data_IF_251740096506
#
_entry.id   IF_251740096506
#
_cell.length_a   1.000
_cell.length_b   1.000
_cell.length_c   1.000
_cell.angle_alpha   90.00
_cell.angle_beta   90.00
_cell.angle_gamma   90.00
#
_symmetry.space_group_name_H-M   'P 1'
#
loop_
_entity.id
_entity.type
_entity.pdbx_description
1 polymer ?
#
# COMPACT_ATOMS: atom_id res chain seq x y z
N UNK A 1 -9.59 -19.39 84.02
CA UNK A 1 -10.51 -20.89 83.39
C UNK A 1 -11.53 -20.21 82.61
N UNK A 2 -11.17 -20.37 81.09
CA UNK A 2 -11.37 -21.46 80.56
C UNK A 2 -13.18 -20.93 80.02
N UNK A 3 -13.45 -21.50 78.63
CA UNK A 3 -14.16 -22.01 77.78
C UNK A 3 -13.98 -21.29 76.25
N UNK A 4 -13.58 -21.86 75.38
CA UNK A 4 -13.23 -21.78 73.90
C UNK A 4 -15.10 -22.06 73.02
N UNK A 5 -15.87 -21.33 72.58
CA UNK A 5 -16.35 -21.60 71.45
C UNK A 5 -16.01 -21.10 69.96
N UNK A 6 -15.92 -22.15 69.84
CA UNK A 6 -15.73 -22.46 68.37
C UNK A 6 -16.97 -21.88 67.48
N UNK A 7 -16.85 -20.86 66.09
CA UNK A 7 -17.88 -21.16 65.45
C UNK A 7 -17.31 -20.51 63.81
N UNK A 8 -17.25 -22.26 63.49
CA UNK A 8 -16.36 -21.98 61.61
C UNK A 8 -17.78 -21.05 61.18
N UNK A 9 -17.19 -20.59 59.84
CA UNK A 9 -18.20 -19.86 59.31
C UNK A 9 -17.42 -19.98 58.16
N UNK A 10 -17.71 -21.10 57.32
CA UNK A 10 -17.44 -21.11 55.63
C UNK A 10 -17.64 -20.02 54.98
N UNK A 11 -16.46 -19.79 54.80
CA UNK A 11 -16.42 -18.33 53.57
C UNK A 11 -16.23 -19.47 52.40
N UNK A 12 -17.02 -19.28 51.85
CA UNK A 12 -17.43 -19.61 50.23
C UNK A 12 -16.35 -18.77 49.63
N UNK A 13 -14.92 -19.50 48.86
CA UNK A 13 -14.34 -18.77 48.36
C UNK A 13 -15.16 -18.58 46.85
N UNK A 14 -15.69 -17.95 45.82
CA UNK A 14 -15.97 -18.02 44.93
C UNK A 14 -14.65 -17.63 44.09
N UNK A 15 -14.01 -18.61 43.40
CA UNK A 15 -13.70 -18.40 42.51
C UNK A 15 -14.61 -17.67 41.35
N UNK A 16 -14.46 -16.67 41.18
CA UNK A 16 -14.35 -15.90 39.68
C UNK A 16 -13.49 -16.56 38.68
N UNK A 17 -13.85 -17.34 37.88
CA UNK A 17 -13.32 -17.81 36.78
C UNK A 17 -13.21 -16.24 35.91
N UNK A 18 -12.11 -16.43 35.30
CA UNK A 18 -11.36 -15.18 34.55
C UNK A 18 -11.66 -16.00 33.24
N UNK A 19 -12.91 -15.92 31.90
CA UNK A 19 -13.16 -16.69 30.99
C UNK A 19 -11.86 -15.60 30.30
N UNK A 20 -11.57 -16.48 29.71
CA UNK A 20 -9.93 -16.15 28.93
C UNK A 20 -10.55 -15.07 27.45
N UNK A 21 -9.93 -14.43 27.91
CA UNK A 21 -10.32 -12.95 26.67
C UNK A 21 -10.02 -13.63 25.35
N UNK A 22 -11.11 -14.20 24.98
CA UNK A 22 -10.77 -14.25 23.29
C UNK A 22 -10.40 -13.65 22.22
N UNK A 23 -8.78 -13.61 22.43
CA UNK A 23 -7.73 -12.61 21.69
C UNK A 23 -8.26 -12.96 19.89
N UNK A 24 -9.01 -11.91 19.26
CA UNK A 24 -9.54 -12.27 17.85
C UNK A 24 -8.55 -13.08 17.46
N UNK A 25 -8.86 -14.12 16.81
CA UNK A 25 -7.59 -14.98 15.48
C UNK A 25 -8.08 -14.70 14.51
N UNK A 26 -7.77 -13.17 14.17
CA UNK A 26 -7.85 -12.90 12.59
C UNK A 26 -7.22 -13.99 11.85
N UNK A 27 -8.18 -14.73 10.86
CA UNK A 27 -7.33 -16.01 10.19
C UNK A 27 -6.56 -15.18 9.34
N UNK A 28 -5.56 -16.19 9.54
CA UNK A 28 -3.92 -15.98 8.93
C UNK A 28 -4.16 -15.20 7.12
N UNK A 29 -5.35 -15.71 6.41
CA UNK A 29 -5.38 -14.62 5.35
C UNK A 29 -6.03 -13.55 5.12
N UNK A 30 -6.84 -13.17 6.25
CA UNK A 30 -7.23 -11.15 6.47
C UNK A 30 -6.32 -10.90 6.98
N UNK A 31 -5.13 -11.36 7.86
CA UNK A 31 -3.77 -10.78 8.20
C UNK A 31 -2.86 -10.81 6.75
N UNK A 32 -2.41 -11.79 6.39
CA UNK A 32 -1.96 -10.93 5.03
C UNK A 32 -2.22 -10.28 4.03
N UNK A 33 -3.78 -10.55 3.85
CA UNK A 33 -4.27 -9.20 2.93
C UNK A 33 -4.44 -8.04 3.38
N UNK A 34 -4.48 -7.89 5.14
CA UNK A 34 -3.92 -6.19 5.11
C UNK A 34 -2.87 -5.90 5.25
N UNK A 35 -1.49 -6.93 5.34
CA UNK A 35 -0.76 -6.68 5.10
C UNK A 35 -0.33 -6.19 3.26
N UNK A 36 -0.33 -7.09 2.46
CA UNK A 36 -0.81 -6.54 1.45
C UNK A 36 -1.19 -5.43 0.75
N UNK A 37 -2.15 -4.98 1.07
CA UNK A 37 -2.60 -3.62 1.32
C UNK A 37 -1.83 -2.55 1.68
N UNK A 38 -1.28 -3.04 2.86
CA UNK A 38 -0.73 -1.66 3.23
C UNK A 38 0.77 -1.70 2.50
N UNK A 39 1.31 -2.49 1.95
CA UNK A 39 2.69 -2.37 1.43
C UNK A 39 2.29 -2.19 0.23
N UNK A 40 1.35 -2.09 -0.84
CA UNK A 40 0.88 -2.00 -1.96
C UNK A 40 0.37 -0.17 -2.27
N UNK A 41 -0.42 0.01 -0.51
CA UNK A 41 0.10 1.69 -0.87
C UNK A 41 1.23 2.01 -0.58
N UNK A 42 1.87 1.50 0.41
CA UNK A 42 3.73 2.16 0.90
C UNK A 42 3.94 2.38 -0.55
N UNK A 43 4.10 0.98 -1.06
CA UNK A 43 4.50 1.66 -2.92
C UNK A 43 4.27 2.73 -3.06
N UNK A 44 2.50 2.71 -3.78
CA UNK A 44 2.46 3.91 -4.39
C UNK A 44 2.71 5.27 -4.17
N UNK A 45 2.48 5.24 -2.54
CA UNK A 45 3.05 7.11 -1.52
C UNK A 45 4.58 6.91 -2.11
N UNK A 46 5.35 5.80 -2.03
CA UNK A 46 6.97 5.68 -2.76
C UNK A 46 6.89 6.18 -4.24
N UNK A 47 6.66 5.64 -4.91
CA UNK A 47 6.26 5.88 -6.19
C UNK A 47 5.97 7.11 -6.41
N UNK A 48 4.82 7.58 -6.21
CA UNK A 48 4.57 9.18 -6.18
C UNK A 48 5.67 10.48 -5.72
N UNK A 49 5.85 10.19 -4.71
CA UNK A 49 6.90 10.73 -3.98
C UNK A 49 8.92 11.02 -4.76
N UNK A 50 9.04 9.88 -5.44
CA UNK A 50 10.04 9.18 -6.38
C UNK A 50 10.04 9.95 -7.62
N UNK A 51 8.48 10.37 -7.87
CA UNK A 51 8.04 10.83 -9.53
C UNK A 51 7.88 12.16 -9.06
N UNK A 52 7.46 12.41 -8.07
CA UNK A 52 8.20 14.31 -7.76
C UNK A 52 9.11 14.74 -7.53
N UNK A 53 10.02 14.12 -7.27
CA UNK A 53 11.69 14.05 -6.90
C UNK A 53 11.86 13.86 -8.11
N UNK A 54 12.04 12.89 -9.07
CA UNK A 54 12.48 13.01 -10.56
C UNK A 54 12.08 13.87 -11.24
N UNK A 55 10.67 14.99 -11.21
CA UNK A 55 10.65 16.06 -11.86
C UNK A 55 11.74 16.75 -11.33
N UNK A 56 11.82 17.22 -10.15
CA UNK A 56 12.95 18.44 -9.53
C UNK A 56 14.37 17.91 -10.27
N UNK A 57 14.71 17.07 -9.84
CA UNK A 57 15.92 16.48 -10.87
C UNK A 57 15.99 16.74 -12.45
N UNK A 58 14.85 16.28 -13.29
CA UNK A 58 15.13 16.88 -14.32
C UNK A 58 14.65 18.25 -15.20
N UNK A 59 14.15 19.46 -14.16
CA UNK A 59 13.95 20.53 -14.01
C UNK A 59 15.29 21.37 -13.37
N UNK A 60 16.41 20.71 -12.73
CA UNK A 60 17.84 20.82 -12.66
C UNK A 60 18.62 20.78 -13.99
N UNK A 61 18.28 20.11 -14.92
CA UNK A 61 19.05 19.85 -15.74
C UNK A 61 20.10 18.75 -15.82
N UNK A 62 19.93 17.54 -14.82
CA UNK A 62 21.20 17.00 -14.31
C UNK A 62 20.55 15.15 -15.02
N UNK A 63 21.10 14.85 -16.39
CA UNK A 63 20.94 13.89 -17.21
C UNK A 63 21.09 12.64 -16.30
N UNK A 64 21.86 12.27 -16.01
CA UNK A 64 22.48 11.05 -15.27
C UNK A 64 21.32 10.92 -13.70
N UNK A 65 21.45 12.00 -13.37
CA UNK A 65 20.85 12.34 -11.69
C UNK A 65 19.22 11.74 -11.91
N UNK A 66 18.84 12.61 -13.32
CA UNK A 66 17.31 12.40 -13.87
C UNK A 66 16.99 10.90 -14.26
N UNK A 67 17.79 10.63 -14.96
CA UNK A 67 17.62 8.81 -15.43
C UNK A 67 17.68 8.14 -13.95
N UNK A 68 18.48 8.20 -13.47
CA UNK A 68 18.65 7.76 -11.71
C UNK A 68 17.23 7.62 -11.14
N UNK A 69 16.81 8.53 -10.72
CA UNK A 69 15.91 9.36 -10.26
C UNK A 69 14.07 8.23 -10.94
N UNK A 70 14.24 8.33 -11.89
CA UNK A 70 13.19 8.04 -12.74
C UNK A 70 13.06 6.37 -12.47
N UNK A 71 14.55 5.87 -13.04
CA UNK A 71 14.55 4.67 -13.01
C UNK A 71 14.06 3.87 -11.08
N UNK A 72 14.34 4.39 -10.21
CA UNK A 72 13.91 4.54 -8.67
C UNK A 72 12.39 4.18 -8.50
N UNK A 73 11.89 5.90 -9.81
CA UNK A 73 10.21 5.71 -9.44
C UNK A 73 9.47 4.62 -9.91
N UNK A 74 10.19 4.37 -11.06
CA UNK A 74 9.40 3.04 -11.53
C UNK A 74 9.80 1.40 -10.98
N UNK A 75 10.89 1.73 -10.59
CA UNK A 75 10.77 0.27 -9.70
C UNK A 75 10.40 0.42 -8.63
N UNK A 76 9.43 1.51 -7.85
CA UNK A 76 8.67 1.89 -6.90
C UNK A 76 7.34 1.34 -7.54
N UNK A 77 6.82 1.59 -8.57
CA UNK A 77 5.58 1.48 -9.18
C UNK A 77 5.27 -0.16 -9.56
N UNK A 78 6.72 -0.68 -10.52
CA UNK A 78 6.23 -2.17 -10.77
C UNK A 78 6.41 -2.96 -9.22
N UNK A 79 6.93 -2.43 -8.52
CA UNK A 79 6.28 -3.05 -6.80
C UNK A 79 5.12 -3.13 -6.69
N UNK A 80 4.41 -1.95 -6.35
CA UNK A 80 2.97 -1.88 -6.10
C UNK A 80 2.04 -3.05 -6.92
N UNK A 81 2.63 -2.74 -7.99
CA UNK A 81 1.56 -3.55 -10.26
C UNK A 81 1.71 -4.50 -8.65
N UNK A 82 3.01 -5.51 -8.81
CA UNK A 82 3.24 -7.08 -8.06
C UNK A 82 2.23 -7.05 -6.76
N UNK A 83 2.31 -6.46 -5.51
CA UNK A 83 1.60 -6.65 -4.80
C UNK A 83 -0.09 -6.50 -5.17
N UNK A 84 -0.64 -5.66 -6.07
CA UNK A 84 -1.69 -5.31 -6.51
C UNK A 84 -1.80 -6.68 -7.02
N UNK A 85 -1.47 -7.25 -7.99
CA UNK A 85 -2.08 -8.17 -8.07
C UNK A 85 -1.88 -9.81 -7.70
N UNK A 86 -1.26 -9.90 -7.13
CA UNK A 86 -1.20 -10.88 -5.61
C UNK A 86 -2.34 -10.57 -4.62
N UNK A 87 -2.91 -9.54 -4.66
CA UNK A 87 -3.82 -8.81 -3.95
C UNK A 87 -4.84 -9.60 -5.05
N UNK A 88 -5.48 -9.22 -6.22
CA UNK A 88 -6.57 -9.94 -7.07
C UNK A 88 -6.70 -11.63 -7.46
N UNK A 89 -5.28 -12.37 -7.75
CA UNK A 89 -5.55 -13.47 -7.60
C UNK A 89 -6.32 -14.45 -6.11
N UNK A 90 -6.30 -13.77 -5.26
CA UNK A 90 -6.89 -14.16 -4.60
C UNK A 90 -8.78 -14.03 -3.86
N UNK A 91 -9.03 -12.86 -4.97
CA UNK A 91 -10.54 -12.20 -4.76
C UNK A 91 -10.84 -12.21 -6.29
N UNK A 92 -10.75 -13.60 -7.12
CA UNK A 92 -11.42 -13.89 -8.46
C UNK A 92 -12.99 -14.36 -8.07
N UNK A 93 -13.65 -14.12 -6.98
CA UNK A 93 -14.82 -14.45 -6.54
C UNK A 93 -15.61 -13.07 -6.22
N UNK A 94 -15.24 -11.85 -6.23
CA UNK A 94 -16.02 -10.64 -6.13
C UNK A 94 -16.47 -10.10 -6.49
N UNK A 95 -18.12 -9.94 -6.74
CA UNK A 95 -19.00 -9.81 -8.17
C UNK A 95 -18.48 -8.22 -8.69
N UNK A 96 -19.03 -8.01 -9.41
CA UNK A 96 -19.09 -6.59 -10.77
C UNK A 96 -18.88 -5.28 -10.21
N UNK A 97 -18.71 -4.88 -9.34
CA UNK A 97 -18.51 -3.65 -8.65
C UNK A 97 -17.01 -3.57 -7.81
N UNK A 98 -16.53 -4.63 -7.73
CA UNK A 98 -15.26 -4.81 -7.46
C UNK A 98 -14.48 -5.05 -8.56
N UNK A 99 -14.92 -5.56 -9.37
CA UNK A 99 -14.49 -5.74 -10.82
C UNK A 99 -13.90 -4.68 -11.52
N UNK A 100 -15.36 -3.84 -11.71
CA UNK A 100 -14.81 -2.26 -12.33
C UNK A 100 -13.92 -1.75 -11.60
N UNK A 101 -13.45 -1.59 -10.56
CA UNK A 101 -12.87 -0.84 -9.06
C UNK A 101 -11.15 -1.23 -9.51
N UNK A 102 -11.13 -2.68 -9.66
CA UNK A 102 -9.66 -2.97 -9.85
C UNK A 102 -9.46 -2.60 -11.10
N UNK A 103 -10.21 -2.99 -12.56
CA UNK A 103 -9.55 -2.45 -13.66
C UNK A 103 -9.57 -0.96 -13.74
N UNK A 104 -10.27 0.07 -13.05
CA UNK A 104 -9.83 1.22 -13.24
C UNK A 104 -8.74 1.84 -12.71
N UNK A 105 -8.29 1.19 -11.17
CA UNK A 105 -7.26 1.41 -10.46
C UNK A 105 -5.91 0.72 -11.66
N UNK A 106 -5.72 -0.62 -11.91
CA UNK A 106 -5.10 -1.22 -12.63
C UNK A 106 -4.70 -0.14 -14.07
N UNK A 107 -5.48 0.27 -13.94
CA UNK A 107 -5.54 0.71 -15.59
C UNK A 107 -4.57 2.43 -15.31
N UNK A 108 -4.93 2.93 -14.13
CA UNK A 108 -4.53 3.59 -13.71
C UNK A 108 -2.78 3.65 -13.64
N UNK A 109 -3.03 2.81 -12.89
CA UNK A 109 -0.75 2.05 -12.71
C UNK A 109 -0.21 1.48 -14.41
N UNK A 110 -0.96 0.76 -14.89
CA UNK A 110 -0.52 0.97 -16.29
C UNK A 110 0.17 2.21 -16.94
N UNK A 111 -0.73 3.23 -16.95
CA UNK A 111 -1.10 5.01 -17.68
C UNK A 111 0.13 5.15 -16.54
N UNK A 112 0.84 5.29 -15.53
CA UNK A 112 1.59 5.60 -15.17
C UNK A 112 2.96 5.06 -15.53
N UNK A 113 2.63 3.95 -15.33
CA UNK A 113 4.28 3.65 -16.02
C UNK A 113 4.69 3.30 -17.15
N UNK A 114 3.58 3.60 -17.96
CA UNK A 114 3.65 3.99 -19.23
C UNK A 114 4.46 5.77 -19.42
N UNK A 115 3.70 6.04 -18.57
CA UNK A 115 4.45 7.79 -18.76
C UNK A 115 5.59 8.17 -18.53
N UNK A 116 6.06 7.30 -17.15
CA UNK A 116 7.49 6.76 -16.52
C UNK A 116 8.67 6.43 -17.38
N UNK A 117 8.26 5.34 -18.10
CA UNK A 117 8.65 5.27 -19.27
C UNK A 117 9.41 6.23 -20.56
N UNK A 118 7.77 6.67 -20.90
CA UNK A 118 8.44 7.64 -21.81
C UNK A 118 8.96 8.82 -21.35
N UNK A 119 8.83 9.49 -20.23
CA UNK A 119 9.99 10.51 -19.30
C UNK A 119 11.35 9.92 -19.59
N UNK A 120 11.62 8.68 -18.72
CA UNK A 120 12.63 7.84 -19.05
C UNK A 120 13.76 8.11 -20.93
N UNK A 121 12.86 7.63 -21.33
CA UNK A 121 13.25 7.80 -22.90
C UNK A 121 13.62 9.52 -23.11
N UNK A 122 12.67 10.44 -23.04
CA UNK A 122 12.58 11.46 -23.16
C UNK A 122 14.04 12.56 -22.53
N UNK A 123 13.94 11.78 -21.13
CA UNK A 123 15.74 12.68 -20.37
C UNK A 123 16.71 11.60 -21.44
N UNK A 124 16.65 10.84 -21.56
CA UNK A 124 17.75 10.11 -22.87
C UNK A 124 17.94 10.53 -23.97
N UNK A 125 17.08 11.24 -24.39
CA UNK A 125 17.12 11.96 -25.73
C UNK A 125 17.26 13.94 -25.69
N UNK A 126 17.78 13.83 -24.41
CA UNK A 126 17.29 15.55 -23.91
C UNK A 126 16.46 16.35 -23.99
N UNK A 127 14.66 15.72 -24.02
CA UNK A 127 13.76 16.39 -24.10
C UNK A 127 13.52 16.78 -22.95
N UNK A 128 13.98 17.81 -22.31
CA UNK A 128 13.31 17.58 -20.55
C UNK A 128 11.75 18.50 -20.62
N UNK A 129 11.61 19.51 -21.39
CA UNK A 129 9.90 19.83 -21.48
C UNK A 129 8.56 18.57 -21.77
N UNK A 130 9.60 17.38 -22.57
CA UNK A 130 8.24 16.40 -22.71
C UNK A 130 8.84 15.45 -21.52
N UNK A 131 9.83 14.81 -20.83
CA UNK A 131 9.85 14.37 -19.76
C UNK A 131 9.19 14.58 -18.42
N UNK A 132 9.15 16.09 -18.66
CA UNK A 132 7.96 17.21 -17.57
C UNK A 132 7.09 16.39 -17.35
N UNK A 133 6.08 16.86 -18.63
CA UNK A 133 5.12 16.63 -19.11
C UNK A 133 4.73 14.92 -18.72
N UNK A 134 5.39 14.27 -18.83
CA UNK A 134 5.73 12.57 -18.84
C UNK A 134 5.32 12.64 -17.15
N UNK A 135 6.01 12.95 -16.56
CA UNK A 135 6.25 12.70 -15.24
C UNK A 135 5.08 13.48 -14.41
N UNK A 136 4.95 14.46 -14.83
CA UNK A 136 3.33 15.06 -14.35
C UNK A 136 2.38 14.19 -14.33
N UNK A 137 2.22 13.93 -15.57
CA UNK A 137 1.11 12.78 -16.11
C UNK A 137 1.31 11.65 -14.79
N UNK A 138 2.28 11.00 -14.86
CA UNK A 138 2.73 9.89 -13.94
C UNK A 138 1.72 9.91 -12.77
N UNK A 139 2.51 11.06 -12.12
CA UNK A 139 2.21 11.34 -11.15
C UNK A 139 0.69 12.09 -10.60
N UNK A 140 -0.04 12.16 -11.60
CA UNK A 140 -1.48 12.28 -11.64
C UNK A 140 -1.93 10.78 -11.78
N UNK A 141 -1.77 9.79 -13.03
CA UNK A 141 -2.63 8.72 -12.60
C UNK A 141 -1.94 7.81 -11.25
N UNK A 142 -0.59 8.21 -10.53
CA UNK A 142 -0.58 7.55 -9.13
C UNK A 142 -1.46 8.10 -8.20
N UNK A 143 -1.78 9.37 -8.23
CA UNK A 143 -2.77 9.77 -7.64
C UNK A 143 -3.89 8.83 -7.48
N UNK A 144 -4.55 9.51 -8.49
CA UNK A 144 -5.70 8.79 -9.00
C UNK A 144 -5.77 7.28 -8.80
N UNK A 145 -4.92 6.47 -8.95
CA UNK A 145 -4.65 4.73 -8.37
C UNK A 145 -4.92 4.88 -7.08
N UNK A 146 -4.17 5.59 -6.16
CA UNK A 146 -4.63 5.73 -4.80
C UNK A 146 -5.45 6.62 -4.58
N UNK A 147 -6.30 7.43 -4.79
CA UNK A 147 -7.86 7.62 -4.48
C UNK A 147 -8.82 6.59 -4.93
N UNK A 148 -8.75 5.74 -6.25
CA UNK A 148 -9.22 4.62 -6.47
C UNK A 148 -9.71 3.60 -5.17
N UNK A 149 -8.37 3.05 -4.96
CA UNK A 149 -7.70 2.29 -3.82
C UNK A 149 -8.37 2.75 -2.68
N UNK A 150 -9.13 3.35 -1.79
CA UNK A 150 -9.64 4.21 -0.48
C UNK A 150 -10.96 4.12 -1.10
N UNK A 151 -11.44 4.05 -1.95
CA UNK A 151 -12.87 4.36 -1.88
C UNK A 151 -13.94 3.28 -2.06
#
# INVERSE_FOLDING_TARGET
>A
MWKIVLTSVSGLFALASAAPATVPVVPAAAAQQQQNHHHHMSHLARALHDTLAAEKVVQGGQKQAADAAIRKAIRQLEDAIRMHHHHYTNYANVGGAYYQHHHRHHTHLQNALHDLRAAHHQVNHGNVSKAEKDLSKAATQIRDAMNSYTK
#
